data_IF_955164831604
#
_entry.id   IF_955164831604
#
_cell.length_a   1.000
_cell.length_b   1.000
_cell.length_c   1.000
_cell.angle_alpha   90.00
_cell.angle_beta   90.00
_cell.angle_gamma   90.00
#
_symmetry.space_group_name_H-M   'P 1'
#
loop_
_entity.id
_entity.type
_entity.pdbx_description
1 polymer ?
#
# COMPACT_ATOMS: atom_id res chain seq x y z
N UNK A 1 21.68 -13.54 37.19
CA UNK A 1 20.59 -13.06 36.45
C UNK A 1 20.03 -12.65 35.90
N UNK A 2 20.44 -11.99 34.66
CA UNK A 2 20.32 -10.83 34.02
C UNK A 2 19.50 -11.64 32.56
N UNK A 3 17.94 -11.17 32.43
CA UNK A 3 17.37 -11.86 31.22
C UNK A 3 17.76 -10.44 30.31
N UNK A 4 18.55 -10.77 29.01
CA UNK A 4 18.63 -9.66 27.87
C UNK A 4 17.20 -9.41 27.70
N UNK A 5 16.31 -8.23 26.93
CA UNK A 5 15.51 -8.12 26.99
C UNK A 5 15.34 -8.21 25.38
N UNK A 6 14.06 -9.19 25.22
CA UNK A 6 13.54 -9.32 23.57
C UNK A 6 14.02 -9.05 22.20
N UNK A 7 14.48 -9.65 21.23
CA UNK A 7 15.09 -9.51 20.16
C UNK A 7 13.65 -8.74 19.73
N UNK A 8 13.40 -7.86 19.11
CA UNK A 8 12.19 -7.62 18.40
C UNK A 8 12.68 -8.26 16.67
N UNK A 9 11.67 -8.48 16.22
CA UNK A 9 11.94 -8.96 14.86
C UNK A 9 12.65 -8.19 14.05
N UNK A 10 13.67 -8.84 13.93
CA UNK A 10 14.01 -7.92 12.66
C UNK A 10 13.58 -7.97 11.29
N UNK A 11 12.64 -6.60 11.43
CA UNK A 11 11.92 -6.89 10.08
C UNK A 11 13.08 -6.84 9.06
N UNK A 12 12.61 -7.36 7.61
CA UNK A 12 13.46 -7.56 6.15
C UNK A 12 13.86 -5.92 6.22
N UNK A 13 14.79 -5.90 5.34
CA UNK A 13 14.81 -4.26 4.77
C UNK A 13 13.85 -4.02 3.96
N UNK A 14 13.86 -2.68 3.63
CA UNK A 14 13.57 -2.40 2.35
C UNK A 14 13.02 -3.12 0.92
N UNK A 15 12.12 -3.66 0.10
CA UNK A 15 12.37 -4.02 -0.93
C UNK A 15 11.10 -3.61 -1.83
N UNK A 16 12.25 -3.35 -3.15
CA UNK A 16 11.84 -3.08 -4.49
C UNK A 16 11.90 -3.84 -5.60
N UNK A 17 10.99 -3.59 -6.62
CA UNK A 17 10.93 -4.36 -8.05
C UNK A 17 10.27 -3.25 -8.90
N UNK A 18 10.74 -3.73 -9.98
CA UNK A 18 10.36 -2.89 -11.55
C UNK A 18 8.84 -3.30 -11.89
N UNK A 19 7.88 -3.01 -12.01
CA UNK A 19 6.67 -3.42 -12.67
C UNK A 19 6.90 -4.39 -13.52
N UNK A 20 7.96 -4.19 -14.96
CA UNK A 20 8.09 -4.82 -16.31
C UNK A 20 8.68 -5.85 -15.72
N UNK A 21 9.48 -6.10 -14.79
CA UNK A 21 9.81 -7.68 -14.41
C UNK A 21 8.82 -8.39 -14.16
N UNK A 22 8.53 -9.30 -14.88
CA UNK A 22 7.47 -10.32 -14.72
C UNK A 22 7.40 -11.29 -13.19
N UNK A 23 8.34 -11.42 -12.53
CA UNK A 23 8.31 -12.07 -11.17
C UNK A 23 8.37 -11.14 -9.91
N UNK A 24 7.89 -9.65 -10.84
CA UNK A 24 7.40 -8.97 -9.74
C UNK A 24 6.71 -8.66 -8.61
N UNK A 25 5.25 -9.47 -9.12
CA UNK A 25 3.99 -10.06 -8.14
C UNK A 25 4.47 -10.72 -7.05
N UNK A 26 5.50 -12.48 -7.93
CA UNK A 26 6.14 -13.41 -6.83
C UNK A 26 6.84 -13.12 -5.82
N UNK A 27 7.63 -11.82 -6.42
CA UNK A 27 8.41 -11.35 -5.04
C UNK A 27 8.17 -10.20 -3.90
N UNK A 28 7.13 -9.51 -4.22
CA UNK A 28 6.40 -9.03 -3.68
C UNK A 28 5.32 -9.95 -2.60
N UNK A 29 4.91 -10.90 -3.29
CA UNK A 29 3.78 -11.85 -2.34
C UNK A 29 4.80 -12.30 -1.44
N UNK A 30 6.17 -12.24 -1.57
CA UNK A 30 6.93 -12.96 -0.21
C UNK A 30 7.09 -12.01 0.42
N UNK A 31 7.79 -10.72 0.09
CA UNK A 31 8.10 -9.87 0.64
C UNK A 31 6.97 -9.55 1.93
N UNK A 32 6.02 -9.27 0.92
CA UNK A 32 4.42 -8.81 2.38
C UNK A 32 4.25 -10.27 3.14
N UNK A 33 4.36 -11.55 3.16
CA UNK A 33 4.19 -12.40 3.96
C UNK A 33 5.34 -12.47 4.99
N UNK A 34 6.83 -11.90 4.82
CA UNK A 34 7.54 -12.16 5.76
C UNK A 34 7.49 -11.19 7.08
N UNK A 35 6.34 -9.76 6.38
CA UNK A 35 6.18 -9.01 7.30
C UNK A 35 4.89 -9.16 7.67
N UNK A 36 4.02 -10.41 7.35
CA UNK A 36 2.44 -10.29 8.39
C UNK A 36 3.03 -10.86 9.58
N UNK A 37 2.27 -10.57 10.32
CA UNK A 37 1.66 -11.04 11.54
C UNK A 37 1.65 -12.74 11.63
N UNK A 38 1.08 -13.55 13.00
CA UNK A 38 1.14 -15.30 13.33
C UNK A 38 0.07 -15.17 12.84
N UNK A 39 -0.16 -16.16 12.09
CA UNK A 39 -1.77 -16.62 11.64
C UNK A 39 -2.35 -16.44 12.68
N UNK A 40 -3.62 -15.70 12.47
CA UNK A 40 -4.88 -15.61 13.16
C UNK A 40 -5.42 -14.31 12.98
N UNK A 41 -4.59 -13.29 13.13
CA UNK A 41 -4.72 -12.21 12.63
C UNK A 41 -5.60 -11.21 11.59
N UNK A 42 -6.24 -10.70 11.54
CA UNK A 42 -6.73 -9.77 10.23
C UNK A 42 -5.85 -9.05 9.87
N UNK A 43 -5.53 -8.96 8.40
CA UNK A 43 -5.10 -7.87 7.84
C UNK A 43 -5.78 -6.73 7.08
N UNK A 44 -5.65 -5.48 7.15
CA UNK A 44 -6.48 -4.68 6.62
C UNK A 44 -5.14 -3.49 5.25
N UNK A 45 -5.67 -3.97 4.58
CA UNK A 45 -5.08 -2.92 3.60
C UNK A 45 -5.98 -1.34 3.14
N UNK A 46 -5.44 -0.60 3.56
CA UNK A 46 -5.93 0.91 3.31
C UNK A 46 -4.99 1.87 1.97
N UNK A 47 -5.76 0.92 0.79
CA UNK A 47 -5.37 2.03 -0.44
C UNK A 47 -6.11 3.44 -0.36
N UNK A 48 -4.92 4.47 -0.24
CA UNK A 48 -4.90 5.33 -0.03
C UNK A 48 -4.73 6.17 -1.63
N UNK A 49 -5.55 7.41 -1.43
CA UNK A 49 -5.81 8.27 -3.31
C UNK A 49 -7.04 8.78 -3.71
N UNK A 50 -6.96 9.12 -4.94
CA UNK A 50 -8.23 9.42 -5.47
C UNK A 50 -8.46 9.32 -6.66
N UNK A 51 -9.83 8.61 -6.73
CA UNK A 51 -10.44 8.35 -8.36
C UNK A 51 -10.45 10.17 -9.11
N UNK A 52 -9.88 11.36 -8.85
CA UNK A 52 -10.32 12.08 -9.59
C UNK A 52 -8.79 12.85 -10.10
N UNK A 53 -8.21 12.22 -9.76
CA UNK A 53 -6.42 12.77 -10.26
C UNK A 53 -5.67 11.28 -11.03
N UNK A 54 -5.21 11.12 -12.10
CA UNK A 54 -5.12 9.77 -12.67
C UNK A 54 -3.46 8.98 -11.78
N UNK A 55 -2.62 9.59 -11.08
CA UNK A 55 -1.34 9.40 -10.46
C UNK A 55 -2.07 8.93 -9.11
N UNK A 56 -3.06 9.37 -8.62
CA UNK A 56 -3.84 9.04 -7.54
C UNK A 56 -4.41 8.23 -7.40
N UNK A 57 -4.75 7.79 -7.81
CA UNK A 57 -5.49 6.39 -8.25
C UNK A 57 -5.17 4.98 -8.38
N UNK A 58 -4.01 4.95 -7.40
CA UNK A 58 -3.37 3.74 -7.99
C UNK A 58 -3.78 2.90 -6.96
N UNK A 59 -4.56 3.64 -5.54
CA UNK A 59 -4.81 3.06 -4.02
C UNK A 59 -6.67 2.62 -4.48
N UNK A 60 -7.07 3.61 -4.97
CA UNK A 60 -8.61 3.14 -5.33
C UNK A 60 -8.70 2.28 -6.39
N UNK A 61 -7.87 1.88 -7.63
CA UNK A 61 -7.91 1.06 -8.50
C UNK A 61 -7.50 -0.68 -7.74
N UNK A 62 -6.08 -0.11 -6.97
CA UNK A 62 -6.09 -2.02 -6.32
C UNK A 62 -7.14 -2.31 -5.36
N UNK A 63 -7.93 -1.41 -4.67
CA UNK A 63 -8.31 -1.38 -3.55
C UNK A 63 -10.25 -2.11 -4.52
N UNK A 64 -10.27 -1.20 -5.58
CA UNK A 64 -11.47 -1.90 -6.07
C UNK A 64 -11.29 -3.44 -7.00
N UNK A 65 -9.52 -3.87 -7.62
CA UNK A 65 -9.21 -5.21 -8.05
C UNK A 65 -9.49 -6.14 -6.60
N UNK A 66 -8.81 -6.05 -5.19
CA UNK A 66 -9.22 -6.59 -4.23
C UNK A 66 -10.10 -6.88 -3.90
N UNK A 67 -11.23 -5.90 -4.31
CA UNK A 67 -12.64 -5.97 -3.74
C UNK A 67 -13.57 -7.51 -4.36
N UNK A 68 -13.17 -7.72 -5.62
CA UNK A 68 -13.44 -7.95 -6.52
C UNK A 68 -13.00 -9.40 -5.92
N UNK A 69 -11.69 -9.96 -5.71
CA UNK A 69 -11.11 -10.87 -5.73
C UNK A 69 -11.88 -12.09 -4.10
N UNK A 70 -12.10 -11.08 -3.40
CA UNK A 70 -13.10 -11.64 -2.36
C UNK A 70 -11.93 -12.46 -1.55
N UNK A 71 -10.75 -12.27 -0.85
CA UNK A 71 -9.57 -12.67 -0.45
C UNK A 71 -9.96 -12.57 1.23
N UNK A 72 -10.01 -14.14 2.01
CA UNK A 72 -10.17 -14.81 2.90
C UNK A 72 -8.53 -13.90 4.05
N UNK A 73 -9.57 -13.39 5.34
CA UNK A 73 -8.66 -12.70 6.52
C UNK A 73 -8.29 -11.10 6.01
N UNK A 74 -8.34 -10.81 4.67
CA UNK A 74 -7.84 -9.56 4.31
C UNK A 74 -9.28 -8.63 3.86
N UNK A 75 -8.95 -7.35 4.45
CA UNK A 75 -9.96 -6.06 4.73
C UNK A 75 -9.49 -5.68 3.72
N UNK A 76 -10.38 -4.56 3.09
CA UNK A 76 -9.94 -3.65 2.31
C UNK A 76 -10.55 -2.14 2.14
N UNK A 77 -9.85 -1.27 2.50
CA UNK A 77 -10.36 0.00 2.87
C UNK A 77 -9.95 0.92 1.26
N UNK A 78 -10.40 2.03 0.77
CA UNK A 78 -9.96 2.95 -0.19
C UNK A 78 -10.21 1.96 -1.25
N UNK A 79 -11.66 1.63 -1.88
CA UNK A 79 -11.85 1.28 -3.62
C UNK A 79 -12.23 2.53 -4.99
N UNK A 80 -12.77 2.23 -5.95
CA UNK A 80 -13.08 3.43 -6.61
C UNK A 80 -14.74 3.90 -6.21
N UNK A 81 -15.26 3.32 -5.26
CA UNK A 81 -16.37 3.36 -5.28
C UNK A 81 -16.68 4.46 -3.58
N UNK A 82 -15.83 3.91 -3.05
CA UNK A 82 -15.40 4.62 -1.26
C UNK A 82 -13.87 4.97 -1.43
N UNK A 83 -13.31 5.84 -1.90
CA UNK A 83 -11.64 6.60 -1.46
C UNK A 83 -11.48 6.60 -0.64
N UNK A 84 -10.57 6.38 0.22
CA UNK A 84 -9.91 7.18 0.93
C UNK A 84 -8.44 7.89 0.79
N UNK A 85 -8.72 9.18 0.86
CA UNK A 85 -7.87 10.26 0.82
C UNK A 85 -7.94 11.58 2.03
N UNK A 86 -7.02 12.41 2.24
CA UNK A 86 -6.31 13.47 3.09
C UNK A 86 -7.76 13.70 3.57
N UNK A 87 -8.93 13.98 2.85
CA UNK A 87 -10.31 14.64 3.82
C UNK A 87 -10.91 13.42 4.66
N UNK A 88 -10.68 12.24 4.61
CA UNK A 88 -11.32 11.46 5.29
C UNK A 88 -11.03 10.09 6.18
N UNK A 89 -9.31 10.31 5.70
CA UNK A 89 -8.27 9.30 5.95
C UNK A 89 -8.18 9.33 7.93
N UNK A 90 -8.05 10.45 8.57
CA UNK A 90 -8.69 10.17 9.94
C UNK A 90 -10.01 9.38 10.14
N UNK A 91 -10.75 9.86 10.12
CA UNK A 91 -12.23 8.89 9.97
C UNK A 91 -12.17 7.41 9.95
N UNK A 92 -11.83 7.60 8.50
CA UNK A 92 -11.26 5.75 8.37
C UNK A 92 -10.52 5.24 9.25
N UNK A 93 -9.57 5.83 9.76
CA UNK A 93 -8.37 5.03 10.39
C UNK A 93 -9.05 4.37 12.16
N UNK A 94 -10.13 5.90 12.29
CA UNK A 94 -10.99 5.76 13.36
C UNK A 94 -12.16 4.46 13.56
N UNK A 95 -12.07 4.32 11.94
CA UNK A 95 -13.66 2.88 11.72
C UNK A 95 -12.74 2.04 11.84
N UNK A 96 -11.51 1.89 11.14
CA UNK A 96 -10.93 0.58 10.86
C UNK A 96 -10.41 -0.04 12.14
N UNK A 97 -9.84 0.67 13.05
CA UNK A 97 -9.46 0.42 14.49
C UNK A 97 -10.49 0.04 15.36
N UNK A 98 -11.63 0.35 15.39
CA UNK A 98 -12.83 0.08 16.03
C UNK A 98 -13.21 -1.30 15.47
N UNK A 99 -13.84 -1.51 13.89
CA UNK A 99 -13.95 -2.44 13.30
C UNK A 99 -12.93 -3.68 13.15
N UNK A 100 -11.85 -3.64 13.28
CA UNK A 100 -10.42 -4.17 13.02
C UNK A 100 -9.63 -3.99 14.24
N UNK A 101 -10.30 -4.30 15.87
CA UNK A 101 -9.22 -4.22 17.01
C UNK A 101 -7.92 -5.10 16.53
N UNK A 102 -6.95 -4.76 16.82
CA UNK A 102 -5.18 -5.43 16.66
C UNK A 102 -5.05 -5.64 15.42
N UNK A 103 -5.70 -5.45 14.32
CA UNK A 103 -5.37 -5.60 12.88
C UNK A 103 -4.08 -5.49 12.36
N UNK A 104 -3.32 -5.80 11.73
CA UNK A 104 -2.33 -5.63 11.19
C UNK A 104 -2.51 -4.91 9.89
N UNK A 105 -1.75 -3.74 9.65
CA UNK A 105 -2.77 -2.53 8.51
C UNK A 105 -1.22 -2.54 7.57
N UNK A 106 -1.79 -2.52 6.34
CA UNK A 106 -0.91 -2.44 5.54
C UNK A 106 -1.40 -1.00 4.20
N UNK A 107 -0.69 0.28 4.99
CA UNK A 107 -0.80 1.29 3.74
C UNK A 107 -0.40 1.21 2.51
N UNK A 108 -1.43 1.38 1.30
CA UNK A 108 -0.98 1.83 -0.27
C UNK A 108 -1.02 2.66 -0.35
N UNK A 109 -0.05 3.62 -1.03
CA UNK A 109 0.02 4.82 -1.75
C UNK A 109 0.64 4.80 -2.99
N UNK A 110 0.75 6.35 -3.88
CA UNK A 110 1.40 6.58 -4.57
C UNK A 110 1.94 7.66 -4.50
N UNK A 111 3.62 7.80 -5.30
CA UNK A 111 4.24 8.60 -4.65
C UNK A 111 4.87 9.28 -6.82
N UNK A 112 5.37 10.45 -6.05
CA UNK A 112 6.52 10.37 -7.43
C UNK A 112 7.93 10.79 -6.84
N UNK A 113 8.80 10.13 -7.61
CA UNK A 113 9.86 10.12 -7.80
C UNK A 113 10.90 10.45 -8.75
N UNK A 114 12.12 10.00 -8.56
CA UNK A 114 13.42 10.16 -9.57
C UNK A 114 12.51 9.56 -11.25
N UNK A 115 13.18 9.64 -12.34
CA UNK A 115 12.55 9.56 -13.32
C UNK A 115 12.85 8.04 -13.60
N UNK A 116 13.98 7.34 -13.41
CA UNK A 116 14.88 6.13 -13.48
C UNK A 116 13.55 5.44 -12.41
N UNK A 117 13.35 6.09 -11.44
CA UNK A 117 12.49 4.48 -10.24
C UNK A 117 11.02 5.18 -11.02
N UNK A 118 10.71 5.38 -11.58
CA UNK A 118 9.09 5.23 -12.39
C UNK A 118 8.73 3.97 -12.60
N UNK A 119 7.85 3.78 -12.02
CA UNK A 119 7.59 1.89 -12.17
C UNK A 119 7.60 1.02 -11.32
N UNK A 120 8.71 1.66 -10.24
CA UNK A 120 8.91 0.78 -9.60
C UNK A 120 7.70 0.63 -8.33
N UNK A 121 7.76 -0.24 -7.97
CA UNK A 121 6.83 -1.08 -6.50
C UNK A 121 8.27 -1.40 -5.18
N UNK A 122 7.28 -0.32 -4.31
CA UNK A 122 8.73 -0.69 -2.81
C UNK A 122 7.61 -1.22 -1.71
N UNK A 123 7.88 -2.03 -0.68
CA UNK A 123 7.36 -2.44 0.06
C UNK A 123 9.11 -1.79 1.82
N UNK A 124 7.87 -1.10 2.66
CA UNK A 124 9.00 -0.97 3.42
C UNK A 124 8.45 -1.31 4.95
N UNK A 125 9.29 -1.47 6.28
CA UNK A 125 8.10 -0.96 7.15
C UNK A 125 7.91 0.20 7.86
N UNK A 126 6.96 0.11 8.72
CA UNK A 126 6.34 0.95 9.62
C UNK A 126 5.78 2.07 8.26
N UNK A 127 4.86 3.13 9.03
CA UNK A 127 3.64 3.55 8.15
C UNK A 127 3.70 4.13 6.81
N UNK A 128 3.34 4.70 6.20
CA UNK A 128 3.42 5.31 5.11
C UNK A 128 2.54 6.88 5.49
N UNK A 129 3.00 8.14 5.32
CA UNK A 129 2.91 9.34 5.83
C UNK A 129 1.75 10.10 4.98
N UNK A 130 0.97 9.96 4.52
CA UNK A 130 0.20 10.29 3.28
C UNK A 130 0.48 12.20 3.48
N UNK A 131 0.76 12.43 2.50
CA UNK A 131 -0.08 14.28 1.99
C UNK A 131 1.03 14.87 2.46
N UNK A 132 2.45 14.27 2.22
CA UNK A 132 3.60 15.56 2.29
C UNK A 132 3.41 16.56 1.00
N UNK A 133 2.41 16.94 0.45
CA UNK A 133 2.16 18.45 -0.53
C UNK A 133 1.11 18.79 0.03
N UNK A 134 0.29 18.55 1.67
CA UNK A 134 -1.20 18.81 1.63
C UNK A 134 -1.07 19.60 3.03
N UNK A 135 -1.09 20.76 3.59
CA UNK A 135 -1.01 21.60 4.50
C UNK A 135 -1.33 21.12 5.86
N UNK A 136 -2.15 20.16 5.94
CA UNK A 136 -3.10 19.08 6.93
C UNK A 136 -2.11 18.28 7.88
N UNK A 137 -1.79 18.01 8.79
CA UNK A 137 -0.96 16.72 9.61
C UNK A 137 -2.00 15.53 9.48
N UNK A 138 -2.01 14.56 8.99
CA UNK A 138 -2.34 13.47 8.64
C UNK A 138 -1.94 12.60 9.45
N UNK A 139 -2.91 11.44 9.71
CA UNK A 139 -2.19 10.40 10.59
C UNK A 139 -1.37 9.55 9.99
N UNK A 140 -0.74 9.08 10.40
CA UNK A 140 0.32 8.12 9.55
C UNK A 140 -0.26 6.27 9.74
N UNK A 141 -0.20 5.69 8.88
CA UNK A 141 -0.92 5.05 8.51
C UNK A 141 -0.18 3.76 8.01
N UNK A 142 -0.50 2.49 8.70
CA UNK A 142 0.00 1.30 8.49
C UNK A 142 1.14 0.62 9.51
N UNK A 143 1.23 -0.38 9.75
CA UNK A 143 2.67 -1.52 10.12
C UNK A 143 3.74 -1.42 8.99
N UNK A 144 3.23 -1.42 8.17
CA UNK A 144 3.56 -1.69 6.76
C UNK A 144 3.43 -0.58 5.74
N UNK A 145 4.53 -0.22 4.58
CA UNK A 145 3.84 -0.09 3.60
C UNK A 145 4.19 -0.26 1.84
N UNK A 146 3.52 -0.15 1.10
CA UNK A 146 3.54 -0.59 -0.30
C UNK A 146 3.20 1.39 -0.95
N UNK A 147 4.17 1.49 -1.87
CA UNK A 147 4.01 2.86 -2.54
C UNK A 147 4.76 2.13 -3.76
N UNK A 148 3.78 3.02 -4.57
CA UNK A 148 3.62 3.20 -6.36
C UNK A 148 4.31 4.58 -6.89
N UNK A 149 5.58 4.37 -7.36
CA UNK A 149 6.05 5.42 -7.92
C UNK A 149 5.34 5.63 -9.26
N UNK A 150 4.09 6.42 -9.03
CA UNK A 150 3.61 6.86 -10.55
C UNK A 150 4.10 7.55 -11.62
N UNK A 151 4.74 8.84 -11.67
CA UNK A 151 5.50 9.74 -11.90
C UNK A 151 6.68 10.77 -11.41
N UNK A 152 7.40 11.50 -12.47
CA UNK A 152 8.44 12.43 -11.67
C UNK A 152 7.61 13.02 -11.06
N UNK A 153 8.65 13.76 -10.07
CA UNK A 153 8.73 14.46 -8.89
C UNK A 153 9.60 15.76 -9.39
N UNK A 154 9.31 16.78 -8.33
CA UNK A 154 10.16 17.82 -8.53
C UNK A 154 9.43 19.52 -8.37
N UNK A 155 8.88 19.71 -9.56
CA UNK A 155 8.21 20.70 -10.09
C UNK A 155 6.64 20.45 -10.72
N UNK A 156 5.64 21.40 -10.63
CA UNK A 156 4.46 20.79 -10.43
C UNK A 156 4.06 19.59 -10.08
N UNK A 157 4.18 18.80 -8.75
CA UNK A 157 3.33 17.51 -8.47
C UNK A 157 2.05 17.55 -8.41
N UNK A 158 1.30 18.08 -8.14
CA UNK A 158 -0.09 18.28 -8.39
C UNK A 158 -0.24 18.05 -9.91
N UNK A 159 0.20 18.62 -10.81
CA UNK A 159 -0.16 18.82 -12.18
C UNK A 159 0.55 17.31 -12.73
N UNK A 160 1.35 16.70 -12.23
CA UNK A 160 2.43 16.09 -12.10
C UNK A 160 1.37 14.69 -12.14
N UNK A 161 0.96 14.25 -11.18
CA UNK A 161 -0.39 13.48 -10.65
C UNK A 161 -1.62 13.37 -11.39
N UNK A 162 -2.17 14.75 -12.22
CA UNK A 162 -3.37 14.91 -12.81
C UNK A 162 -2.80 13.86 -14.44
N UNK A 163 -1.76 14.59 -14.48
CA UNK A 163 -0.94 14.04 -16.06
C UNK A 163 -0.43 12.59 -16.15
N UNK A 164 -0.43 11.94 -15.16
CA UNK A 164 0.34 10.69 -15.03
C UNK A 164 -0.85 9.72 -16.20
N UNK A 165 -0.04 8.75 -16.55
CA UNK A 165 -0.30 8.05 -17.87
C UNK A 165 -1.06 7.04 -16.92
N UNK A 166 -2.27 6.85 -17.24
CA UNK A 166 -3.16 5.59 -16.77
C UNK A 166 -2.89 4.32 -16.95
N UNK A 167 -3.00 3.88 -17.81
CA UNK A 167 -1.78 2.91 -18.35
C UNK A 167 -0.64 2.82 -17.42
N UNK A 168 0.17 3.36 -17.32
CA UNK A 168 1.39 2.90 -16.28
C UNK A 168 0.81 2.33 -14.78
N UNK A 169 -0.45 3.48 -14.48
CA UNK A 169 -1.24 3.44 -12.84
C UNK A 169 -2.24 2.10 -12.82
N UNK A 170 -2.51 1.54 -14.19
CA UNK A 170 -3.49 0.27 -14.49
C UNK A 170 -3.02 -1.10 -14.25
N UNK A 171 -1.29 -0.62 -14.48
CA UNK A 171 -0.50 -1.64 -14.98
C UNK A 171 0.10 -2.54 -13.29
N UNK A 172 0.53 -1.26 -12.57
CA UNK A 172 0.79 -1.51 -11.36
C UNK A 172 -0.37 -1.72 -10.68
N UNK A 173 -1.09 -1.10 -10.73
CA UNK A 173 -2.43 -1.86 -9.93
C UNK A 173 -2.77 -3.32 -10.09
N UNK A 174 -2.46 -3.80 -11.00
CA UNK A 174 -3.08 -5.07 -11.27
C UNK A 174 -1.51 -5.95 -11.18
N UNK A 175 -0.18 -5.44 -10.76
CA UNK A 175 1.14 -6.39 -10.40
C UNK A 175 0.79 -5.98 -9.06
N UNK A 176 0.36 -4.85 -8.14
CA UNK A 176 0.73 -5.09 -6.92
C UNK A 176 -0.68 -5.70 -6.21
N UNK A 177 -2.18 -5.99 -6.42
CA UNK A 177 -3.41 -6.89 -6.60
C UNK A 177 -2.76 -8.27 -6.88
N UNK A 178 -2.11 -8.65 -7.99
CA UNK A 178 -1.87 -10.17 -7.99
C UNK A 178 -0.80 -10.45 -6.91
N UNK A 179 0.46 -9.21 -6.40
CA UNK A 179 1.15 -9.60 -5.07
C UNK A 179 0.14 -10.07 -3.77
N UNK A 180 -0.44 -9.42 -3.76
CA UNK A 180 -1.44 -9.66 -2.62
C UNK A 180 -2.00 -10.48 -2.72
N UNK A 181 -3.01 -11.16 -3.79
CA UNK A 181 -3.11 -12.13 -4.04
C UNK A 181 -2.62 -13.14 -3.53
N UNK A 182 -1.22 -13.42 -4.37
CA UNK A 182 -0.42 -14.63 -3.79
C UNK A 182 -0.33 -14.95 -2.68
N UNK A 183 0.18 -13.20 -1.71
CA UNK A 183 0.31 -13.29 -0.35
C UNK A 183 -0.63 -13.98 0.54
N UNK A 184 -1.76 -14.35 0.00
CA UNK A 184 -3.31 -14.31 0.76
C UNK A 184 -2.80 -15.90 1.15
N UNK A 185 -2.62 -16.56 -0.38
CA UNK A 185 -2.59 -17.84 -0.59
C UNK A 185 -1.32 -18.56 -0.04
N UNK A 186 -0.12 -17.80 0.13
CA UNK A 186 0.96 -18.04 0.47
C UNK A 186 0.77 -18.04 2.32
N UNK A 187 0.62 -17.03 2.83
CA UNK A 187 -0.17 -16.96 4.31
C UNK A 187 -0.87 -18.00 4.71
N UNK A 188 -1.91 -18.59 4.36
CA UNK A 188 -2.51 -19.57 4.43
C UNK A 188 -2.07 -20.72 4.62
N UNK A 189 -1.05 -20.98 4.07
CA UNK A 189 -0.13 -22.22 4.75
C UNK A 189 0.46 -22.26 5.83
#
# INVERSE_FOLDING_TARGET
MTIQPHSLPLFPPAYRSHMDNPLTAHHLSRELVLRYPNQGESIVFVCIGTDRSTGDALGPLIGALLEKRRLPGFHVYGTLKEPVHALNLEKTMIMIHKLHPGAFIVGIDACLGQLKSVGYIEIDNGPVRPGAGVQKKLPDVGDIHLIGIVNVGGFMELTMLQNTRLYLVTEMANTITDAIHYSNILYRK
#
